data_IF_871872624759
#
_entry.id   IF_871872624759
#
_cell.length_a   1.000
_cell.length_b   1.000
_cell.length_c   1.000
_cell.angle_alpha   90.00
_cell.angle_beta   90.00
_cell.angle_gamma   90.00
#
_symmetry.space_group_name_H-M   'P 1'
#
loop_
_entity.id
_entity.type
_entity.pdbx_description
1 polymer ?
#
# COMPACT_ATOMS: atom_id res chain seq x y z
N UNK A 1 22.27 -14.44 40.22
CA UNK A 1 21.72 -14.28 38.27
C UNK A 1 20.33 -13.63 39.20
N UNK A 2 19.74 -12.50 38.49
CA UNK A 2 18.64 -12.60 38.64
C UNK A 2 18.34 -10.83 37.78
N UNK A 3 18.32 -11.08 36.62
CA UNK A 3 17.69 -9.61 36.01
C UNK A 3 16.03 -9.69 35.33
N UNK A 4 15.10 -8.89 35.82
CA UNK A 4 13.81 -9.21 36.09
C UNK A 4 13.64 -7.57 35.38
N UNK A 5 12.59 -7.79 34.56
CA UNK A 5 12.11 -6.17 33.89
C UNK A 5 12.35 -5.39 33.11
N UNK A 6 11.47 -5.69 32.15
CA UNK A 6 10.68 -4.42 31.24
C UNK A 6 11.70 -3.60 30.38
N UNK A 7 11.53 -4.15 29.17
CA UNK A 7 10.70 -2.79 28.08
C UNK A 7 9.98 -3.67 26.96
N UNK A 8 8.81 -3.57 27.00
CA UNK A 8 7.64 -3.31 26.12
C UNK A 8 9.00 -2.46 24.68
N UNK A 9 8.61 -3.57 23.41
CA UNK A 9 8.31 -2.80 22.27
C UNK A 9 7.88 -3.73 21.45
N UNK A 10 6.61 -3.77 21.51
CA UNK A 10 5.40 -5.10 20.25
C UNK A 10 5.71 -3.75 19.32
N UNK A 11 6.36 -4.25 17.88
CA UNK A 11 6.10 -3.45 16.67
C UNK A 11 7.13 -3.06 16.08
N UNK A 12 8.04 -3.88 15.14
CA UNK A 12 8.58 -3.89 14.46
C UNK A 12 8.85 -4.68 13.37
N UNK A 13 7.74 -5.50 13.18
CA UNK A 13 7.44 -6.61 11.94
C UNK A 13 6.67 -6.23 10.52
N UNK A 14 6.12 -5.31 11.14
CA UNK A 14 5.32 -4.08 9.71
C UNK A 14 6.11 -3.50 8.71
N UNK A 15 7.67 -3.40 9.35
CA UNK A 15 8.21 -2.27 8.34
C UNK A 15 8.70 -2.71 6.82
N UNK A 16 8.71 -4.09 6.81
CA UNK A 16 9.06 -4.66 5.53
C UNK A 16 7.62 -5.65 5.27
N UNK A 17 6.44 -4.78 4.93
CA UNK A 17 5.45 -5.03 3.90
C UNK A 17 6.27 -4.81 2.78
N UNK A 18 6.97 -5.47 2.42
CA UNK A 18 7.69 -5.83 0.72
C UNK A 18 6.73 -4.58 -0.03
N UNK A 19 7.17 -3.48 -0.41
CA UNK A 19 6.95 -2.30 -1.27
C UNK A 19 6.17 -3.08 -2.52
N UNK A 20 4.78 -2.94 -2.85
CA UNK A 20 4.32 -3.78 -4.39
C UNK A 20 5.14 -3.32 -5.52
N UNK A 21 5.06 -3.83 -6.21
CA UNK A 21 6.06 -3.27 -7.50
C UNK A 21 5.13 -2.63 -8.30
N UNK A 22 5.46 -1.81 -8.93
CA UNK A 22 4.81 -0.72 -10.21
C UNK A 22 3.68 -1.77 -10.99
N UNK A 23 3.97 -3.30 -11.44
CA UNK A 23 2.97 -3.74 -11.99
C UNK A 23 1.97 -4.46 -11.28
N UNK A 24 2.22 -4.58 -9.96
CA UNK A 24 0.90 -4.96 -9.62
C UNK A 24 -0.08 -3.58 -9.28
N UNK A 25 0.50 -2.27 -8.84
CA UNK A 25 -0.31 -1.04 -9.04
C UNK A 25 -0.91 -0.74 -10.17
N UNK A 26 -0.30 -0.84 -11.15
CA UNK A 26 -1.07 -0.87 -12.69
C UNK A 26 -2.16 -1.80 -12.89
N UNK A 27 -1.52 -2.74 -12.81
CA UNK A 27 -2.99 -3.94 -12.47
C UNK A 27 -4.16 -3.82 -11.65
N UNK A 28 -3.81 -3.21 -10.33
CA UNK A 28 -5.04 -2.52 -9.43
C UNK A 28 -5.91 -1.63 -10.09
N UNK A 29 -4.98 -0.78 -10.67
CA UNK A 29 -5.54 0.95 -11.22
C UNK A 29 -6.61 0.37 -12.35
N UNK A 30 -6.34 -0.61 -13.06
CA UNK A 30 -7.98 -1.20 -13.82
C UNK A 30 -8.49 -2.16 -13.18
N UNK A 31 -8.61 -2.77 -11.88
CA UNK A 31 -9.57 -3.53 -11.51
C UNK A 31 -10.35 -2.92 -10.44
N UNK A 32 -9.73 -1.71 -9.63
CA UNK A 32 -10.50 -1.20 -8.71
C UNK A 32 -11.27 0.25 -9.59
N UNK A 33 -12.44 0.64 -9.30
CA UNK A 33 -13.42 1.54 -9.71
C UNK A 33 -12.94 2.85 -9.14
N UNK A 34 -12.97 2.99 -8.02
CA UNK A 34 -12.09 3.98 -7.23
C UNK A 34 -10.28 4.84 -6.98
N UNK A 35 -9.66 3.48 -8.02
CA UNK A 35 -8.09 4.62 -8.69
C UNK A 35 -8.62 4.38 -9.99
N UNK A 36 -9.56 4.10 -10.56
CA UNK A 36 -9.87 4.05 -11.96
C UNK A 36 -10.37 5.48 -12.29
N UNK A 37 -11.23 5.70 -11.38
CA UNK A 37 -11.81 7.39 -11.19
C UNK A 37 -10.95 8.53 -10.51
N UNK A 38 -10.25 8.04 -9.29
CA UNK A 38 -8.76 9.14 -9.21
C UNK A 38 -8.22 9.20 -10.31
N UNK A 39 -7.65 7.99 -11.07
CA UNK A 39 -6.81 8.25 -11.96
C UNK A 39 -7.41 9.62 -12.76
N UNK A 40 -8.46 8.60 -13.67
CA UNK A 40 -8.82 9.94 -14.85
C UNK A 40 -9.53 11.44 -13.77
N UNK A 41 -9.69 11.49 -13.15
CA UNK A 41 -9.92 13.21 -12.34
C UNK A 41 -8.45 13.19 -12.40
N UNK A 42 -7.65 12.98 -11.84
CA UNK A 42 -6.04 13.55 -12.34
C UNK A 42 -5.66 13.91 -13.12
N UNK A 43 -6.11 13.34 -14.45
CA UNK A 43 -5.43 14.19 -16.38
C UNK A 43 -3.78 13.68 -16.05
N UNK A 44 -3.41 12.83 -15.00
CA UNK A 44 -2.13 12.38 -15.36
C UNK A 44 -1.85 11.04 -16.11
N UNK A 45 -0.70 11.02 -17.00
CA UNK A 45 -0.41 9.75 -17.31
C UNK A 45 -0.72 8.36 -16.25
N UNK A 46 -0.70 6.91 -16.73
CA UNK A 46 -0.94 6.27 -15.30
C UNK A 46 0.08 5.67 -14.71
N UNK A 47 1.36 5.61 -15.34
CA UNK A 47 2.72 5.82 -14.83
C UNK A 47 3.20 7.07 -13.42
N UNK A 48 2.71 7.89 -14.07
CA UNK A 48 2.92 9.45 -13.34
C UNK A 48 1.87 9.29 -11.92
N UNK A 49 0.59 8.92 -12.12
CA UNK A 49 -0.14 8.74 -11.25
C UNK A 49 -0.13 8.13 -9.99
N UNK A 50 0.49 6.68 -10.66
CA UNK A 50 1.02 5.10 -9.94
C UNK A 50 2.16 6.01 -8.97
N UNK A 51 3.08 6.50 -9.83
CA UNK A 51 4.65 7.38 -8.66
C UNK A 51 4.30 8.18 -7.81
N UNK A 52 3.13 9.02 -8.07
CA UNK A 52 2.67 9.73 -7.38
C UNK A 52 2.17 9.32 -5.91
N UNK A 53 1.51 8.23 -5.99
CA UNK A 53 0.18 7.88 -5.00
C UNK A 53 0.05 6.48 -5.04
N UNK A 54 1.68 5.91 -5.06
CA UNK A 54 2.25 4.41 -4.20
C UNK A 54 1.63 4.19 -3.58
N UNK A 55 1.17 5.21 -1.63
CA UNK A 55 0.95 4.65 -0.92
C UNK A 55 -0.55 4.64 -0.44
N UNK A 56 -1.47 5.66 -1.35
CA UNK A 56 -2.70 5.25 -1.63
C UNK A 56 -3.02 4.76 -2.62
N UNK A 57 -2.49 3.35 -3.53
CA UNK A 57 -2.66 2.42 -4.07
C UNK A 57 -2.35 1.34 -3.40
N UNK A 58 -0.96 1.38 -2.68
CA UNK A 58 -0.45 0.18 -1.25
C UNK A 58 -1.79 -0.14 -0.47
N UNK A 59 -2.38 1.48 -0.12
CA UNK A 59 -3.14 1.01 0.92
C UNK A 59 -4.62 0.61 0.52
N UNK A 60 -5.29 1.01 -0.79
CA UNK A 60 -6.34 0.17 -1.08
C UNK A 60 -5.98 -1.18 -1.76
N UNK A 61 -4.96 -1.82 -2.30
CA UNK A 61 -4.88 -3.07 -1.77
C UNK A 61 -4.30 -3.88 -0.92
N UNK A 62 -4.46 -3.30 0.23
CA UNK A 62 -4.13 -3.76 1.19
C UNK A 62 -5.67 -4.05 2.06
N UNK A 63 -6.56 -3.19 2.03
CA UNK A 63 -7.76 -2.89 2.30
C UNK A 63 -8.70 -3.78 1.35
N UNK A 64 -8.67 -4.25 0.07
CA UNK A 64 -9.30 -5.01 -0.37
C UNK A 64 -8.51 -6.83 -0.04
N UNK A 65 -7.72 -6.87 0.01
CA UNK A 65 -7.00 -7.82 0.71
C UNK A 65 -7.52 -8.66 1.81
N UNK A 66 -7.51 -7.76 2.65
CA UNK A 66 -8.28 -7.91 4.05
C UNK A 66 -9.94 -7.87 3.94
N UNK A 67 -10.46 -8.06 2.95
CA UNK A 67 -11.92 -8.31 2.58
C UNK A 67 -12.12 -9.86 2.29
N UNK A 68 -11.18 -10.26 1.61
CA UNK A 68 -11.18 -11.55 0.88
C UNK A 68 -10.43 -12.54 1.94
#
# INVERSE_FOLDING_TARGET
MSKDHDRASHGSQDARRHKLDHQTRNEWLGRDAGLQAAWHASKMTRDEFIRRNEGLIDKVIADNRDQA
#
